data_IF_023662676917
#
_entry.id   IF_023662676917
#
_cell.length_a   1.000
_cell.length_b   1.000
_cell.length_c   1.000
_cell.angle_alpha   90.00
_cell.angle_beta   90.00
_cell.angle_gamma   90.00
#
_symmetry.space_group_name_H-M   'P 1'
#
loop_
_entity.id
_entity.type
_entity.pdbx_description
1 polymer ?
#
# COMPACT_ATOMS: atom_id res chain seq x y z
N UNK A 1 19.39 9.83 20.28
CA UNK A 1 18.28 10.53 19.33
C UNK A 1 18.38 9.74 17.93
N UNK A 2 16.99 9.11 17.36
CA UNK A 2 17.30 7.91 16.57
C UNK A 2 16.62 9.08 15.28
N UNK A 3 17.42 9.10 14.26
CA UNK A 3 17.06 9.67 13.44
C UNK A 3 16.23 8.52 12.15
N UNK A 4 14.98 8.64 11.89
CA UNK A 4 14.43 7.44 10.99
C UNK A 4 14.95 8.19 9.64
N UNK A 5 15.71 7.62 9.11
CA UNK A 5 15.97 7.11 7.46
C UNK A 5 14.61 7.12 6.73
N UNK A 6 14.78 8.12 5.26
CA UNK A 6 13.83 7.61 4.73
C UNK A 6 14.40 7.13 4.22
N UNK A 7 13.94 6.08 2.89
CA UNK A 7 14.57 5.31 1.86
C UNK A 7 14.55 6.37 0.59
N UNK A 8 15.54 5.81 0.10
CA UNK A 8 16.21 7.06 -1.29
C UNK A 8 14.88 7.24 -2.30
N UNK A 9 13.89 6.66 -2.32
CA UNK A 9 13.37 7.24 -3.53
C UNK A 9 12.05 7.91 -2.48
N UNK A 10 11.88 8.04 -1.63
CA UNK A 10 10.78 8.74 -1.04
C UNK A 10 11.61 10.40 -1.00
N UNK A 11 13.07 9.99 -0.38
CA UNK A 11 13.96 10.98 -0.31
C UNK A 11 13.59 11.88 -1.17
N UNK A 12 13.91 11.14 -2.42
CA UNK A 12 13.93 12.16 -3.90
C UNK A 12 12.81 12.87 -4.00
N UNK A 13 11.54 12.22 -3.56
CA UNK A 13 9.98 12.21 -3.69
C UNK A 13 9.86 13.95 -3.09
N UNK A 14 10.55 14.05 -1.49
CA UNK A 14 10.63 15.21 -0.49
C UNK A 14 11.12 16.41 -1.12
N UNK A 15 12.74 16.02 -1.62
CA UNK A 15 13.32 16.73 -2.56
C UNK A 15 13.14 17.33 -3.73
N UNK A 16 12.07 16.50 -4.38
CA UNK A 16 11.53 17.29 -5.51
C UNK A 16 10.12 18.32 -4.98
N UNK A 17 9.41 18.04 -4.25
CA UNK A 17 8.80 18.99 -3.55
C UNK A 17 7.10 18.07 -3.57
N UNK A 18 7.28 17.41 -4.04
CA UNK A 18 5.95 16.55 -3.87
C UNK A 18 5.21 16.56 -2.22
N UNK A 19 4.00 16.46 -2.38
CA UNK A 19 3.27 16.54 -1.05
C UNK A 19 3.68 15.34 -0.34
N UNK A 20 3.11 15.45 1.00
CA UNK A 20 3.07 14.25 1.69
C UNK A 20 1.90 13.22 1.56
N UNK A 21 1.11 13.91 0.95
CA UNK A 21 -0.45 13.23 0.65
C UNK A 21 0.37 12.32 -0.81
N UNK A 22 0.53 12.99 -1.69
CA UNK A 22 1.15 12.50 -3.22
C UNK A 22 2.13 11.38 -2.80
N UNK A 23 3.15 11.33 -2.09
CA UNK A 23 4.31 10.48 -1.43
C UNK A 23 3.23 9.08 -1.15
N UNK A 24 2.80 9.43 0.00
CA UNK A 24 2.10 8.00 0.54
C UNK A 24 1.28 7.41 -0.52
N UNK A 25 0.19 8.03 -1.08
CA UNK A 25 -0.82 7.47 -2.13
C UNK A 25 0.25 6.63 -3.21
N UNK A 26 1.36 7.03 -3.51
CA UNK A 26 1.96 6.55 -4.31
C UNK A 26 3.00 5.10 -3.77
N UNK A 27 3.25 5.57 -2.14
CA UNK A 27 3.58 4.19 -2.19
C UNK A 27 3.14 3.15 -1.57
N UNK A 28 1.55 3.61 -1.35
CA UNK A 28 0.58 2.68 -1.25
C UNK A 28 0.23 2.34 -2.26
N UNK A 29 0.51 2.30 -3.12
CA UNK A 29 0.67 1.80 -4.70
C UNK A 29 1.43 0.71 -4.56
N UNK A 30 2.67 1.08 -4.47
CA UNK A 30 3.61 -0.30 -4.31
C UNK A 30 3.34 -1.37 -3.54
N UNK A 31 3.51 -0.81 -2.08
CA UNK A 31 2.98 -1.62 -1.48
C UNK A 31 1.45 -2.88 -1.53
N UNK A 32 1.07 -2.09 -2.24
CA UNK A 32 -0.19 -3.22 -2.56
C UNK A 32 -0.56 -4.07 -3.73
N UNK A 33 0.58 -3.56 -4.76
CA UNK A 33 1.68 -4.40 -6.22
C UNK A 33 2.33 -5.59 -5.07
N UNK A 34 2.56 -5.22 -4.07
CA UNK A 34 4.26 -6.52 -3.40
C UNK A 34 3.20 -7.26 -3.10
N UNK A 35 1.95 -7.10 -2.23
CA UNK A 35 1.31 -7.32 -1.23
C UNK A 35 0.60 -8.53 -2.29
N UNK A 36 0.03 -8.12 -3.43
CA UNK A 36 -1.14 -8.88 -4.20
C UNK A 36 -0.05 -10.28 -4.91
N UNK A 37 1.00 -9.71 -5.00
CA UNK A 37 1.99 -11.09 -5.99
C UNK A 37 2.12 -12.09 -4.76
N UNK A 38 2.29 -11.61 -3.80
CA UNK A 38 2.30 -12.17 -2.52
C UNK A 38 1.36 -13.18 -1.91
N UNK A 39 0.63 -12.56 -1.80
CA UNK A 39 -1.15 -13.47 -2.23
C UNK A 39 -1.25 -14.28 -3.65
N UNK A 40 -1.08 -13.88 -4.59
CA UNK A 40 -1.04 -14.67 -5.67
C UNK A 40 0.31 -15.96 -5.41
N UNK A 41 0.96 -16.35 -4.85
CA UNK A 41 2.11 -16.62 -4.72
C UNK A 41 1.81 -17.46 -3.47
N UNK A 42 1.06 -16.94 -2.36
CA UNK A 42 0.32 -18.18 -1.22
C UNK A 42 -0.99 -19.15 -1.92
N UNK A 43 -1.78 -18.52 -2.09
CA UNK A 43 -2.90 -19.12 -2.91
C UNK A 43 -2.61 -19.83 -3.72
N UNK A 44 -1.28 -20.12 -5.03
CA UNK A 44 -0.60 -20.59 -5.65
C UNK A 44 0.07 -21.92 -5.04
N UNK A 45 0.46 -21.91 -3.80
CA UNK A 45 1.45 -22.74 -2.99
C UNK A 45 0.19 -23.59 -2.26
N UNK A 46 -0.68 -23.13 -1.85
CA UNK A 46 -2.29 -23.84 -1.13
C UNK A 46 -2.58 -24.54 -2.34
N UNK A 47 -2.97 -24.15 -3.27
CA UNK A 47 -3.66 -25.18 -4.04
C UNK A 47 -3.03 -26.24 -4.46
N UNK A 48 -1.73 -25.95 -4.79
CA UNK A 48 -1.08 -27.07 -4.79
C UNK A 48 -0.97 -28.44 -3.78
N UNK A 49 -1.05 -27.71 -2.36
CA UNK A 49 -0.78 -28.76 -1.63
C UNK A 49 -2.08 -29.09 -1.35
N UNK A 50 -3.47 -29.20 -1.81
CA UNK A 50 -4.64 -29.40 -1.61
C UNK A 50 -5.27 -28.64 -0.63
N UNK A 51 -4.46 -27.59 -0.09
CA UNK A 51 -4.75 -27.25 1.24
C UNK A 51 -4.56 -27.80 2.62
N UNK A 52 -4.09 -28.46 2.77
CA UNK A 52 -3.46 -29.63 3.77
C UNK A 52 -2.96 -29.02 4.91
N UNK A 53 -2.46 -27.95 4.37
CA UNK A 53 -0.93 -27.73 5.08
C UNK A 53 -1.97 -26.11 6.06
N UNK A 54 -2.06 -26.15 7.37
CA UNK A 54 -2.93 -25.15 8.49
C UNK A 54 -1.81 -23.34 8.02
N UNK A 55 -0.50 -24.28 7.96
CA UNK A 55 0.27 -22.56 8.07
C UNK A 55 0.61 -21.97 6.41
N UNK A 56 -0.06 -22.41 5.74
CA UNK A 56 0.19 -22.06 4.36
C UNK A 56 -1.12 -21.25 4.05
N UNK A 57 -2.54 -21.60 5.00
CA UNK A 57 -3.80 -20.81 4.72
C UNK A 57 -4.01 -19.58 5.63
N UNK A 58 -3.00 -19.79 6.92
CA UNK A 58 -2.18 -18.72 7.49
C UNK A 58 -1.46 -17.42 6.74
N UNK A 59 -0.57 -18.16 6.35
CA UNK A 59 -0.16 -17.01 5.48
C UNK A 59 -0.94 -16.56 4.38
N UNK A 60 -2.03 -17.26 3.86
CA UNK A 60 -2.69 -16.31 2.29
C UNK A 60 -3.68 -15.41 3.37
N UNK A 61 -4.33 -16.00 4.35
CA UNK A 61 -4.88 -15.24 5.35
C UNK A 61 -4.45 -13.59 5.91
N UNK A 62 -3.40 -13.75 6.22
CA UNK A 62 -2.66 -12.63 6.14
C UNK A 62 -1.99 -11.49 4.87
N UNK A 63 -1.74 -12.55 3.97
CA UNK A 63 -1.58 -11.29 2.60
C UNK A 63 -3.36 -10.40 2.87
N UNK A 64 -4.05 -11.73 2.74
CA UNK A 64 -5.59 -11.07 2.26
C UNK A 64 -5.81 -10.01 3.66
N UNK A 65 -5.47 -10.07 4.68
CA UNK A 65 -5.58 -8.61 5.90
C UNK A 65 -4.94 -7.50 5.11
N UNK A 66 -3.77 -7.47 4.47
CA UNK A 66 -2.43 -6.80 4.36
C UNK A 66 -3.31 -5.92 2.74
N UNK A 67 -3.91 -6.83 2.00
CA UNK A 67 -4.43 -6.04 0.74
C UNK A 67 -6.20 -5.21 1.68
N UNK A 68 -6.45 -6.28 2.30
CA UNK A 68 -7.89 -5.03 3.05
C UNK A 68 -7.16 -3.97 3.48
N UNK A 69 -6.37 -3.91 4.56
CA UNK A 69 -6.16 -2.61 5.28
C UNK A 69 -5.22 -1.70 4.23
N UNK A 70 -4.66 -2.06 2.95
CA UNK A 70 -3.88 -1.36 1.96
C UNK A 70 -4.78 -0.37 1.02
N UNK A 71 -5.71 -1.65 0.72
CA UNK A 71 -6.82 -1.11 -0.25
C UNK A 71 -7.68 -0.10 0.19
N UNK A 72 -7.65 -0.07 1.91
CA UNK A 72 -8.63 0.73 2.26
C UNK A 72 -8.24 2.41 2.84
N UNK A 73 -7.09 2.06 3.05
CA UNK A 73 -5.93 3.42 3.06
C UNK A 73 -5.54 4.23 1.79
N UNK A 74 -5.46 3.45 0.73
CA UNK A 74 -5.23 4.30 -0.53
C UNK A 74 -6.51 4.77 -1.11
N UNK A 75 -7.91 3.81 -0.63
CA UNK A 75 -8.75 4.78 -1.11
C UNK A 75 -9.22 5.63 -0.60
N UNK A 76 -9.16 5.77 1.02
CA UNK A 76 -9.32 7.05 1.79
C UNK A 76 -7.97 8.29 1.29
N UNK A 77 -6.65 7.93 0.55
CA UNK A 77 -5.96 9.01 0.30
C UNK A 77 -6.35 9.43 -1.40
N UNK A 78 -6.94 8.86 -1.95
CA UNK A 78 -7.26 8.81 -3.03
C UNK A 78 -8.58 10.35 -2.83
N UNK A 79 -9.54 9.52 -2.32
CA UNK A 79 -10.49 10.49 -1.77
C UNK A 79 -10.45 12.50 -1.35
N UNK A 80 -9.20 11.87 -0.16
CA UNK A 80 -8.61 13.08 0.16
C UNK A 80 -8.13 13.93 -0.88
N UNK A 81 -7.27 13.39 -1.61
CA UNK A 81 -6.71 14.00 -2.95
C UNK A 81 -7.51 14.49 -3.76
N UNK A 82 -8.63 14.32 -3.83
CA UNK A 82 -10.15 14.96 -4.88
C UNK A 82 -10.36 16.26 -3.86
N UNK A 83 -10.58 15.51 -2.57
CA UNK A 83 -10.81 16.65 -1.75
C UNK A 83 -10.27 18.06 -1.83
N UNK A 84 -9.08 18.25 -1.22
CA UNK A 84 -7.93 18.97 -1.49
C UNK A 84 -7.95 19.58 -2.55
N UNK A 85 -7.77 18.95 -3.42
CA UNK A 85 -8.22 19.88 -4.61
C UNK A 85 -8.94 20.70 -5.22
N UNK A 86 -10.25 19.99 -4.98
CA UNK A 86 -11.51 20.32 -4.89
C UNK A 86 -11.58 21.90 -4.02
N UNK A 87 -10.88 21.64 -3.06
CA UNK A 87 -11.17 22.52 -2.32
C UNK A 87 -10.20 24.36 -3.05
N UNK A 88 -8.74 23.66 -3.33
CA UNK A 88 -8.03 24.54 -3.88
C UNK A 88 -8.66 25.62 -5.30
N UNK A 89 -9.36 24.51 -5.69
CA UNK A 89 -10.07 25.16 -7.17
C UNK A 89 -10.90 26.13 -6.59
N UNK A 90 -11.80 26.32 -5.62
CA UNK A 90 -13.22 26.84 -5.29
C UNK A 90 -12.18 28.30 -4.69
N UNK A 91 -11.26 27.85 -4.00
CA UNK A 91 -10.32 28.98 -2.88
C UNK A 91 -9.90 29.84 -4.08
N UNK A 92 -9.07 29.45 -5.22
CA UNK A 92 -8.54 30.23 -5.75
C UNK A 92 -9.03 31.06 -7.52
#
# INVERSE_FOLDING_TARGET
MNTIELEPHLQKQVDFGSSGLDIIHGHLKVLMLDAERELEEAQRIEEENDYSDAMESMERKYWEGQMDALSWVYALTYQLSFAISDRAKKNG
#
